data_IF_010473819910
#
_entry.id   IF_010473819910
#
_cell.length_a   1.000
_cell.length_b   1.000
_cell.length_c   1.000
_cell.angle_alpha   90.00
_cell.angle_beta   90.00
_cell.angle_gamma   90.00
#
_symmetry.space_group_name_H-M   'P 1'
#
loop_
_entity.id
_entity.type
_entity.pdbx_description
1 polymer ?
#
# COMPACT_ATOMS: atom_id res chain seq x y z
N UNK A 1 29.51 -9.12 11.45
CA UNK A 1 28.10 -9.02 11.15
C UNK A 1 27.22 -9.85 10.95
N UNK A 2 26.32 -9.97 11.66
CA UNK A 2 25.19 -10.77 10.93
C UNK A 2 24.63 -10.70 9.48
N UNK A 3 24.67 -11.96 8.73
CA UNK A 3 24.32 -11.95 6.73
C UNK A 3 23.01 -11.65 7.09
N UNK A 4 22.07 -11.10 8.30
CA UNK A 4 20.56 -11.17 8.62
C UNK A 4 20.10 -9.87 8.69
N UNK A 5 18.75 -9.33 8.33
CA UNK A 5 18.62 -8.18 8.69
C UNK A 5 17.33 -8.61 9.44
N UNK A 6 17.60 -7.77 10.81
CA UNK A 6 17.02 -8.27 12.40
C UNK A 6 15.32 -7.48 11.68
N UNK A 7 14.06 -8.12 11.55
CA UNK A 7 12.77 -7.61 11.18
C UNK A 7 11.91 -7.85 12.44
N UNK A 8 11.42 -6.50 12.33
CA UNK A 8 9.84 -6.27 13.17
C UNK A 8 8.55 -6.49 12.47
N UNK A 9 7.51 -6.67 12.90
CA UNK A 9 5.94 -6.58 12.05
C UNK A 9 5.68 -5.38 13.77
N UNK A 10 4.71 -4.30 13.54
CA UNK A 10 3.79 -3.70 13.67
C UNK A 10 2.59 -3.61 13.67
N UNK A 11 1.84 -4.84 14.57
CA UNK A 11 0.04 -4.49 14.03
C UNK A 11 0.20 -6.26 13.52
N UNK A 12 0.12 -7.22 14.49
CA UNK A 12 -0.34 -8.70 14.26
C UNK A 12 -1.33 -9.23 13.79
N UNK A 13 -2.55 -8.20 13.66
CA UNK A 13 -3.94 -8.68 12.87
C UNK A 13 -4.27 -9.45 11.77
N UNK A 14 -4.85 -9.94 11.72
CA UNK A 14 -5.43 -9.96 10.26
C UNK A 14 -4.93 -11.00 9.06
N UNK A 15 -5.24 -10.95 8.28
CA UNK A 15 -4.60 -11.54 6.77
C UNK A 15 -3.57 -11.25 6.72
N UNK A 16 -3.27 -9.08 6.65
CA UNK A 16 -2.15 -9.02 6.26
C UNK A 16 -0.30 -9.65 7.22
N UNK A 17 -0.28 -9.36 8.18
CA UNK A 17 0.23 -9.93 9.39
C UNK A 17 0.77 -11.62 8.77
N UNK A 18 -0.06 -12.04 8.59
CA UNK A 18 0.12 -13.46 8.34
C UNK A 18 0.73 -13.54 7.01
N UNK A 19 0.43 -12.90 6.25
CA UNK A 19 1.03 -12.87 4.52
C UNK A 19 2.35 -11.98 4.77
N UNK A 20 2.80 -11.16 5.58
CA UNK A 20 4.35 -10.72 6.31
C UNK A 20 5.26 -11.69 6.61
N UNK A 21 4.69 -12.70 7.77
CA UNK A 21 5.27 -13.42 8.53
C UNK A 21 5.99 -14.73 7.40
N UNK A 22 5.05 -15.16 6.44
CA UNK A 22 4.86 -16.12 5.40
C UNK A 22 5.82 -15.91 4.69
N UNK A 23 6.07 -14.22 4.12
CA UNK A 23 6.91 -13.83 3.63
C UNK A 23 8.40 -14.10 3.60
N UNK A 24 8.46 -14.66 5.26
CA UNK A 24 10.20 -14.40 5.42
C UNK A 24 10.69 -15.89 5.20
N UNK A 25 9.41 -16.83 5.24
CA UNK A 25 10.20 -18.07 4.33
C UNK A 25 10.92 -18.24 2.98
N UNK A 26 10.72 -17.03 2.08
CA UNK A 26 11.55 -16.91 1.28
C UNK A 26 12.30 -15.47 1.20
N UNK A 27 12.61 -15.16 2.33
CA UNK A 27 13.70 -13.87 2.06
C UNK A 27 14.80 -14.12 2.89
N UNK A 28 16.09 -14.86 2.73
CA UNK A 28 17.19 -15.73 2.94
C UNK A 28 18.01 -14.81 4.02
N UNK A 29 17.80 -13.63 3.67
CA UNK A 29 18.57 -12.30 4.75
C UNK A 29 17.95 -11.44 5.25
N UNK A 30 16.39 -12.04 5.31
CA UNK A 30 15.41 -11.65 6.28
C UNK A 30 15.24 -12.16 7.71
N UNK A 31 15.07 -11.64 8.89
CA UNK A 31 14.70 -12.83 10.28
C UNK A 31 13.70 -11.54 10.87
N UNK A 32 12.34 -12.43 10.90
CA UNK A 32 11.05 -11.70 12.06
C UNK A 32 12.05 -12.08 13.90
N UNK A 33 12.44 -10.78 14.03
CA UNK A 33 12.87 -11.22 15.19
C UNK A 33 11.99 -10.69 16.46
N UNK A 34 11.17 -9.77 16.36
CA UNK A 34 10.20 -8.88 17.04
C UNK A 34 8.92 -8.84 16.61
N UNK A 35 7.83 -9.11 17.33
CA UNK A 35 6.43 -8.66 16.72
C UNK A 35 5.89 -7.23 18.06
N UNK A 36 5.15 -6.52 17.48
CA UNK A 36 4.28 -5.47 18.62
C UNK A 36 2.42 -5.62 18.29
N UNK A 37 1.67 -5.91 19.33
CA UNK A 37 0.50 -5.15 18.95
C UNK A 37 -0.23 -4.90 20.57
N UNK A 38 -1.52 -4.32 20.61
CA UNK A 38 -1.78 -3.82 21.72
C UNK A 38 -2.66 -5.34 22.23
N UNK A 39 -2.99 -6.13 21.47
CA UNK A 39 -4.04 -6.84 21.82
C UNK A 39 -3.12 -8.11 22.67
N UNK A 40 -2.98 -8.60 24.05
CA UNK A 40 -1.96 -9.43 24.16
C UNK A 40 -2.23 -11.30 24.41
N UNK A 41 -3.59 -11.13 23.49
CA UNK A 41 -3.92 -12.35 22.98
C UNK A 41 -3.60 -12.64 21.13
N UNK A 42 -4.14 -11.88 20.86
CA UNK A 42 -3.56 -11.91 19.29
C UNK A 42 -1.96 -11.63 18.99
N UNK A 43 -1.22 -11.45 20.39
CA UNK A 43 -0.06 -10.99 20.09
C UNK A 43 0.81 -12.31 20.41
N UNK A 44 0.03 -12.79 21.64
CA UNK A 44 0.54 -14.54 21.91
C UNK A 44 0.76 -15.52 20.90
N UNK A 45 -0.57 -15.50 20.56
CA UNK A 45 -1.13 -16.18 19.22
C UNK A 45 0.30 -16.41 18.11
N UNK A 46 0.24 -14.76 17.63
CA UNK A 46 1.44 -14.67 16.57
C UNK A 46 2.50 -15.00 16.97
N UNK A 47 2.91 -14.90 17.89
CA UNK A 47 4.38 -14.75 18.23
C UNK A 47 4.57 -16.34 18.00
N UNK A 48 3.90 -17.37 19.24
CA UNK A 48 3.42 -18.84 19.06
C UNK A 48 3.54 -19.18 18.07
N UNK A 49 2.87 -19.01 17.08
CA UNK A 49 2.59 -19.79 15.88
C UNK A 49 4.00 -19.30 14.50
N UNK A 50 4.30 -18.22 14.67
CA UNK A 50 6.00 -17.88 13.77
C UNK A 50 6.86 -18.22 14.70
N UNK A 51 6.99 -18.84 15.68
CA UNK A 51 8.16 -18.68 16.39
C UNK A 51 9.34 -17.37 16.39
N UNK A 52 8.43 -16.77 16.77
CA UNK A 52 8.90 -15.12 16.74
C UNK A 52 9.68 -14.99 18.47
N UNK A 53 10.96 -14.48 18.86
CA UNK A 53 11.07 -14.67 20.57
C UNK A 53 11.10 -13.26 20.94
N UNK A 54 10.68 -12.47 20.44
CA UNK A 54 10.45 -11.41 21.30
C UNK A 54 8.95 -10.83 20.97
N UNK A 55 8.02 -10.72 21.79
CA UNK A 55 6.51 -10.06 21.44
C UNK A 55 6.26 -8.76 22.54
N UNK A 56 6.16 -7.82 21.99
CA UNK A 56 5.46 -6.54 22.58
C UNK A 56 4.22 -6.05 22.37
N UNK A 57 3.62 -5.49 23.61
CA UNK A 57 1.80 -4.55 24.04
C UNK A 57 2.81 -3.33 23.24
N UNK A 58 3.13 -2.96 22.94
CA UNK A 58 3.86 -1.79 23.07
C UNK A 58 5.11 -1.16 21.86
N UNK A 59 5.06 -1.10 20.86
CA UNK A 59 5.93 -0.65 19.95
C UNK A 59 7.00 -0.06 20.57
N UNK A 60 7.16 1.04 20.90
CA UNK A 60 8.40 2.27 21.53
C UNK A 60 8.94 1.37 22.41
N UNK A 61 8.56 0.26 23.43
CA UNK A 61 9.63 -0.08 24.30
C UNK A 61 10.21 -1.14 23.30
N UNK A 62 9.40 -1.71 22.32
CA UNK A 62 10.62 -3.25 21.27
C UNK A 62 11.30 -2.66 20.58
N UNK A 63 11.12 -0.86 20.23
CA UNK A 63 11.86 -0.21 19.03
C UNK A 63 13.28 0.31 20.16
N UNK A 64 13.21 0.42 21.77
CA UNK A 64 14.01 0.63 22.98
C UNK A 64 15.11 -0.07 23.26
N UNK A 65 14.43 -1.74 23.01
CA UNK A 65 15.16 -2.94 23.28
C UNK A 65 15.44 -3.99 22.16
N UNK A 66 15.08 -3.71 21.10
CA UNK A 66 15.30 -4.54 19.91
C UNK A 66 16.10 -3.46 18.72
N UNK A 67 17.39 -3.79 18.69
CA UNK A 67 17.99 -3.54 17.40
C UNK A 67 17.55 -3.94 15.79
N UNK A 68 16.84 -3.12 15.49
CA UNK A 68 15.90 -3.47 14.55
C UNK A 68 16.57 -2.83 12.94
N UNK A 69 16.83 -3.59 12.03
CA UNK A 69 17.27 -2.99 10.90
C UNK A 69 16.43 -2.59 9.71
N UNK A 70 14.85 -3.54 10.21
CA UNK A 70 13.64 -3.21 8.94
C UNK A 70 12.40 -3.53 9.88
N UNK A 71 11.97 -2.20 9.92
CA UNK A 71 10.05 -2.49 10.17
C UNK A 71 9.04 -2.69 9.44
N UNK A 72 8.26 -3.63 9.80
CA UNK A 72 6.95 -3.83 8.29
C UNK A 72 5.67 -3.24 9.43
N UNK A 73 4.82 -2.01 8.97
CA UNK A 73 4.28 -1.24 10.14
C UNK A 73 2.36 -1.84 8.98
N UNK A 74 2.10 -2.77 9.30
CA UNK A 74 0.50 -3.18 9.43
C UNK A 74 -0.63 -2.81 10.39
N UNK A 75 -0.22 -1.45 10.59
CA UNK A 75 -1.35 -0.57 11.16
C UNK A 75 -2.06 0.10 10.82
N UNK A 76 -3.87 0.50 11.41
CA UNK A 76 -4.43 1.71 10.61
C UNK A 76 -3.60 2.90 10.50
N UNK A 77 -4.19 3.54 9.38
CA UNK A 77 -3.30 4.90 8.87
C UNK A 77 -3.27 5.75 10.28
N UNK A 78 -4.44 6.14 10.88
CA UNK A 78 -4.59 7.08 11.59
C UNK A 78 -3.24 7.29 12.85
N UNK A 79 -2.42 6.00 12.83
CA UNK A 79 -1.45 6.26 13.59
C UNK A 79 -0.13 5.75 13.32
N UNK A 80 -0.02 6.04 12.09
CA UNK A 80 1.67 5.84 11.31
C UNK A 80 2.28 6.46 11.41
N UNK A 81 2.11 7.47 11.81
CA UNK A 81 2.94 9.09 11.47
C UNK A 81 3.70 8.70 13.14
N UNK A 82 3.20 8.77 14.08
CA UNK A 82 3.51 8.29 15.43
C UNK A 82 4.32 7.11 15.53
N UNK A 83 4.07 6.02 14.62
CA UNK A 83 4.90 4.71 14.42
C UNK A 83 6.11 4.99 14.13
N UNK A 84 5.99 5.91 12.72
CA UNK A 84 7.27 6.18 12.20
C UNK A 84 8.23 7.18 12.57
N UNK A 85 8.04 8.07 13.32
CA UNK A 85 8.41 8.68 14.39
C UNK A 85 9.15 8.39 15.24
N UNK A 86 8.50 7.49 15.92
CA UNK A 86 9.13 6.51 17.23
C UNK A 86 10.46 5.21 16.43
N UNK A 87 9.92 5.07 15.30
CA UNK A 87 11.02 4.10 14.39
C UNK A 87 12.53 4.67 14.14
N UNK A 88 12.23 6.14 13.67
CA UNK A 88 13.22 6.57 13.41
C UNK A 88 14.09 7.17 14.32
N UNK A 89 13.17 8.25 15.52
CA UNK A 89 14.09 8.14 17.05
C UNK A 89 14.87 6.93 17.74
N UNK A 90 14.64 5.80 17.36
CA UNK A 90 14.94 4.73 18.07
C UNK A 90 15.99 4.06 16.58
N UNK A 91 16.45 4.43 16.10
CA UNK A 91 17.45 4.43 15.03
C UNK A 91 17.43 3.48 13.84
N UNK A 92 15.57 2.78 13.44
CA UNK A 92 15.40 1.70 12.51
C UNK A 92 15.78 2.29 11.29
N UNK A 93 16.60 1.34 10.30
CA UNK A 93 16.94 1.94 8.86
C UNK A 93 16.07 2.27 8.19
N UNK A 94 14.44 1.09 7.86
CA UNK A 94 13.76 1.28 7.29
C UNK A 94 12.51 0.57 7.86
N UNK A 95 11.66 0.97 7.01
CA UNK A 95 10.25 0.65 6.87
C UNK A 95 9.61 0.25 5.94
N UNK A 96 8.42 -0.84 5.88
CA UNK A 96 7.61 -1.13 4.87
C UNK A 96 6.11 -1.20 5.67
N UNK A 97 5.17 -0.11 4.71
CA UNK A 97 4.31 0.75 5.45
C UNK A 97 3.08 0.00 4.45
N UNK A 98 2.31 -0.61 5.25
CA UNK A 98 0.93 -1.16 4.67
C UNK A 98 0.00 0.14 3.83
N UNK A 99 -0.51 0.09 2.65
CA UNK A 99 -1.49 1.16 1.86
C UNK A 99 -3.01 1.18 2.65
N UNK A 100 -3.53 2.17 2.60
CA UNK A 100 -2.86 3.42 1.91
C UNK A 100 -2.38 4.13 2.43
N UNK A 101 -1.63 4.64 2.78
CA UNK A 101 -0.54 5.58 3.46
C UNK A 101 -0.90 6.93 4.67
N UNK A 102 -2.00 7.71 3.79
CA UNK A 102 -2.37 8.79 4.57
C UNK A 102 -4.17 8.39 3.84
N UNK A 103 -5.13 9.10 4.70
CA UNK A 103 -6.17 9.08 4.44
C UNK A 103 -6.79 10.42 3.98
N UNK A 104 -6.66 11.69 4.47
CA UNK A 104 -6.53 12.77 4.12
C UNK A 104 -5.07 13.73 3.60
N UNK A 105 -5.88 14.37 3.26
CA UNK A 105 -4.46 15.64 2.87
C UNK A 105 -3.52 15.92 3.73
N UNK A 106 -4.16 16.33 4.99
CA UNK A 106 -3.63 16.53 6.14
C UNK A 106 -2.31 15.63 6.66
N UNK A 107 -2.96 14.48 6.63
CA UNK A 107 -1.88 13.26 6.57
C UNK A 107 -0.66 13.05 6.00
N UNK A 108 -1.48 13.81 4.95
CA UNK A 108 0.13 13.67 3.59
C UNK A 108 1.00 14.76 4.21
N UNK A 109 0.27 15.67 4.28
CA UNK A 109 1.34 17.04 4.60
C UNK A 109 2.45 16.77 6.07
N UNK A 110 1.10 16.16 6.89
CA UNK A 110 2.44 15.86 7.87
C UNK A 110 3.39 14.43 7.50
N UNK A 111 3.25 13.67 6.89
CA UNK A 111 3.97 12.57 6.51
C UNK A 111 5.61 13.15 5.48
N UNK A 112 4.71 13.71 4.71
CA UNK A 112 5.77 14.86 3.99
C UNK A 112 6.71 15.60 4.46
N UNK A 113 6.18 16.22 5.75
CA UNK A 113 7.05 17.29 6.60
C UNK A 113 8.07 16.48 7.50
N UNK A 114 7.31 15.01 7.86
CA UNK A 114 8.40 14.09 8.03
C UNK A 114 9.61 13.66 7.65
N UNK A 115 9.13 13.19 6.33
CA UNK A 115 9.45 12.28 5.07
C UNK A 115 11.01 13.51 4.96
N UNK A 116 10.82 14.83 4.82
CA UNK A 116 12.02 15.70 4.88
C UNK A 116 13.31 15.78 5.43
N UNK A 117 12.99 15.68 7.38
CA UNK A 117 13.94 15.36 8.04
C UNK A 117 14.28 14.04 8.54
N UNK A 118 13.55 13.10 8.22
CA UNK A 118 13.86 11.87 8.92
C UNK A 118 14.63 11.47 7.66
N UNK A 119 15.82 10.15 8.25
CA UNK A 119 16.88 9.37 7.95
C UNK A 119 16.27 8.26 7.39
N UNK A 120 15.22 7.97 7.63
CA UNK A 120 13.61 6.63 7.25
C UNK A 120 13.99 6.31 6.39
N UNK A 121 14.52 5.28 5.62
CA UNK A 121 14.07 5.08 4.78
C UNK A 121 12.32 4.26 4.48
N UNK A 122 11.22 4.65 3.70
CA UNK A 122 9.91 4.67 3.37
C UNK A 122 9.51 3.60 2.68
N UNK A 123 9.16 2.76 2.16
CA UNK A 123 8.49 2.00 1.60
C UNK A 123 7.19 1.54 1.42
N UNK A 124 6.56 1.62 0.62
CA UNK A 124 4.42 1.45 0.92
C UNK A 124 4.29 0.25 0.15
N UNK A 125 3.65 -0.48 0.81
CA UNK A 125 3.20 -1.82 0.38
C UNK A 125 2.14 -2.16 -0.40
N UNK A 126 2.11 -1.90 -1.68
CA UNK A 126 1.66 -1.81 -2.96
C UNK A 126 1.70 -3.19 -3.61
N UNK A 127 1.90 -4.11 -2.91
CA UNK A 127 2.34 -5.02 -3.15
C UNK A 127 1.95 -5.99 -4.97
N UNK A 128 0.53 -5.27 -5.20
CA UNK A 128 0.08 -6.07 -6.81
C UNK A 128 1.03 -5.20 -7.68
N UNK A 129 1.81 -4.45 -7.46
CA UNK A 129 3.26 -3.75 -8.45
C UNK A 129 3.85 -5.06 -8.68
N UNK A 130 4.41 -5.80 -7.74
CA UNK A 130 5.32 -6.70 -7.92
C UNK A 130 4.58 -8.06 -8.70
N UNK A 131 3.59 -7.91 -9.21
CA UNK A 131 2.92 -9.18 -9.66
C UNK A 131 3.51 -9.74 -11.11
N UNK A 132 4.08 -10.64 -11.16
CA UNK A 132 5.05 -11.30 -12.63
C UNK A 132 4.16 -10.28 -14.42
N UNK A 133 2.68 -10.47 -14.29
CA UNK A 133 2.30 -10.55 -15.36
C UNK A 133 2.07 -8.80 -15.23
N UNK A 134 2.35 -8.24 -14.33
CA UNK A 134 1.92 -6.23 -14.58
C UNK A 134 3.70 -6.04 -14.54
N UNK A 135 4.49 -6.27 -13.57
CA UNK A 135 6.50 -6.28 -14.40
C UNK A 135 6.35 -6.74 -16.06
N UNK A 136 5.67 -7.21 -16.54
CA UNK A 136 5.64 -8.21 -18.01
C UNK A 136 5.09 -6.91 -18.80
N UNK A 137 3.56 -6.50 -18.68
CA UNK A 137 3.27 -5.49 -19.34
C UNK A 137 3.34 -4.12 -19.25
N UNK A 138 4.35 -3.92 -18.11
CA UNK A 138 5.01 -2.65 -17.85
C UNK A 138 6.30 -2.68 -18.68
N UNK A 139 7.21 -3.60 -18.64
CA UNK A 139 8.26 -3.87 -19.40
C UNK A 139 7.77 -3.31 -21.20
N UNK A 140 6.51 -4.25 -21.82
CA UNK A 140 6.29 -4.10 -23.00
C UNK A 140 5.93 -2.81 -23.32
N UNK A 141 5.43 -1.88 -22.19
CA UNK A 141 4.99 -0.83 -22.57
C UNK A 141 6.16 0.30 -22.82
N UNK A 142 6.75 0.06 -22.03
CA UNK A 142 8.31 0.95 -21.98
C UNK A 142 9.60 1.12 -22.96
N UNK A 143 8.91 -0.51 -23.68
CA UNK A 143 9.86 -0.87 -24.67
C UNK A 143 8.98 -0.51 -25.87
N UNK A 144 7.75 0.08 -26.15
CA UNK A 144 7.74 0.91 -27.02
C UNK A 144 6.13 -0.18 -27.67
N UNK A 145 5.86 -1.46 -27.24
CA UNK A 145 5.19 -2.69 -27.77
C UNK A 145 3.60 -1.91 -28.06
N UNK A 146 3.40 -0.82 -27.82
CA UNK A 146 2.02 -0.12 -28.04
C UNK A 146 2.06 0.75 -28.22
N UNK A 147 3.70 1.77 -28.84
CA UNK A 147 3.86 3.04 -29.09
C UNK A 147 3.57 3.95 -27.56
N UNK A 148 3.39 5.32 -27.92
CA UNK A 148 3.25 6.55 -26.93
C UNK A 148 1.79 6.16 -26.35
N UNK A 149 1.55 5.79 -25.11
CA UNK A 149 0.53 6.10 -24.50
C UNK A 149 -0.37 7.37 -24.82
N UNK A 150 -1.87 6.99 -24.86
CA UNK A 150 -2.57 7.59 -25.57
C UNK A 150 -3.59 8.20 -24.03
N UNK A 151 -3.79 6.80 -24.00
CA UNK A 151 -4.93 7.23 -22.41
C UNK A 151 -4.98 5.43 -21.72
N UNK A 152 -5.04 5.76 -20.06
CA UNK A 152 -5.21 4.80 -19.77
C UNK A 152 -6.90 4.19 -18.95
N UNK A 153 -7.57 3.39 -18.70
CA UNK A 153 -8.68 3.30 -18.44
C UNK A 153 -8.31 2.59 -16.79
N UNK A 154 -8.63 3.39 -15.68
CA UNK A 154 -8.41 2.25 -14.25
C UNK A 154 -9.53 1.89 -13.12
N UNK A 155 -9.81 1.17 -12.60
CA UNK A 155 -10.95 0.75 -12.01
C UNK A 155 -10.78 -0.44 -11.15
N UNK A 156 -11.60 0.29 -9.62
CA UNK A 156 -11.42 -0.83 -8.94
C UNK A 156 -13.20 -0.77 -8.12
N UNK A 157 -13.53 -1.69 -7.78
CA UNK A 157 -15.00 -2.07 -6.90
C UNK A 157 -15.34 -1.57 -5.93
N UNK A 158 -14.04 -1.83 -4.51
CA UNK A 158 -14.16 -0.92 -3.75
C UNK A 158 -13.75 -0.03 -3.66
N UNK A 159 -14.32 1.55 -2.42
CA UNK A 159 -14.05 2.46 -2.70
C UNK A 159 -12.35 2.99 -2.59
N UNK A 160 -12.02 4.17 -2.23
CA UNK A 160 -10.61 4.65 -2.36
C UNK A 160 -9.89 3.75 -1.73
N UNK A 161 -9.96 3.99 -0.34
CA UNK A 161 -8.84 3.82 0.69
C UNK A 161 -8.70 2.08 0.41
N UNK A 162 -9.59 1.86 0.18
CA UNK A 162 -9.60 -0.13 0.67
C UNK A 162 -8.92 -0.53 -0.82
N UNK A 163 -9.16 -0.44 -2.31
CA UNK A 163 -8.23 -0.79 -3.48
C UNK A 163 -8.07 0.10 -4.42
N UNK A 164 -8.98 1.53 -4.17
CA UNK A 164 -8.56 2.50 -5.71
C UNK A 164 -6.78 3.12 -5.49
N UNK A 165 -6.43 3.02 -3.97
CA UNK A 165 -4.92 3.57 -4.20
C UNK A 165 -3.94 1.96 -4.80
N UNK A 166 -4.46 0.85 -5.15
CA UNK A 166 -3.57 -0.09 -5.95
C UNK A 166 -3.63 0.51 -7.15
N UNK A 167 -5.35 1.04 -7.94
CA UNK A 167 -5.56 1.21 -9.08
C UNK A 167 -4.67 2.53 -9.65
N UNK A 168 -4.58 3.67 -8.77
CA UNK A 168 -3.91 4.51 -8.83
C UNK A 168 -1.88 4.61 -9.03
N UNK A 169 -1.67 3.72 -8.19
CA UNK A 169 -0.23 3.42 -7.99
C UNK A 169 -0.24 2.44 -9.51
N UNK A 170 -1.19 1.63 -10.01
CA UNK A 170 -0.94 1.09 -11.21
C UNK A 170 -0.73 2.18 -12.12
N UNK A 171 -2.19 3.28 -12.83
CA UNK A 171 -1.51 3.84 -13.30
C UNK A 171 -0.13 5.01 -13.32
N UNK A 172 0.20 5.37 -12.24
CA UNK A 172 1.52 5.89 -11.82
C UNK A 172 2.95 4.60 -12.76
N UNK A 173 2.87 3.22 -11.93
CA UNK A 173 3.50 2.51 -13.05
C UNK A 173 3.51 1.80 -14.18
N UNK A 174 2.37 2.70 -14.94
CA UNK A 174 2.23 2.71 -16.50
C UNK A 174 2.45 4.08 -17.20
N UNK A 175 1.97 5.43 -16.18
CA UNK A 175 2.58 6.33 -16.30
C UNK A 175 3.72 7.47 -15.57
N UNK A 176 4.94 7.00 -15.55
CA UNK A 176 5.44 7.48 -14.50
C UNK A 176 5.77 8.69 -14.00
N UNK A 177 5.40 10.01 -14.81
CA UNK A 177 5.16 11.23 -15.18
C UNK A 177 4.09 11.62 -14.13
N UNK A 178 4.70 12.08 -13.52
CA UNK A 178 4.07 13.13 -12.52
C UNK A 178 2.28 14.14 -12.81
N UNK A 179 1.27 13.69 -12.77
CA UNK A 179 0.10 14.13 -13.40
C UNK A 179 0.20 16.06 -13.21
N UNK A 180 -0.29 16.84 -14.42
CA UNK A 180 -0.37 18.11 -14.33
C UNK A 180 -2.05 18.38 -13.93
N UNK A 181 -2.83 18.25 -14.33
CA UNK A 181 -3.95 18.82 -13.51
C UNK A 181 -5.01 17.32 -13.08
N UNK A 182 -5.69 17.11 -11.94
CA UNK A 182 -6.60 15.97 -11.71
C UNK A 182 -7.95 16.83 -11.41
N UNK A 183 -9.50 16.21 -11.78
CA UNK A 183 -10.34 16.55 -11.97
C UNK A 183 -11.08 15.30 -11.55
N UNK A 184 -11.67 15.27 -10.32
CA UNK A 184 -12.50 14.46 -9.37
C UNK A 184 -13.98 14.97 -8.80
N UNK A 185 -14.59 13.84 -9.54
CA UNK A 185 -16.31 13.55 -8.74
C UNK A 185 -16.63 12.94 -7.59
N UNK A 186 -17.12 13.44 -6.58
CA UNK A 186 -17.95 12.53 -6.05
C UNK A 186 -19.31 11.86 -6.51
N UNK A 187 -19.44 10.23 -6.70
CA UNK A 187 -20.46 9.93 -7.59
C UNK A 187 -21.41 9.40 -6.46
N UNK A 188 -21.43 8.99 -5.16
CA UNK A 188 -22.34 8.65 -4.53
C UNK A 188 -21.51 8.38 -3.40
N UNK A 189 -22.53 8.09 -2.39
CA UNK A 189 -22.47 7.49 -0.64
C UNK A 189 -21.56 7.93 0.32
N UNK A 190 -21.57 8.24 1.73
CA UNK A 190 -21.07 8.03 2.63
C UNK A 190 -20.89 7.03 3.54
N UNK A 191 -21.48 5.76 3.01
CA UNK A 191 -21.05 4.79 3.98
C UNK A 191 -19.77 4.40 4.50
N UNK A 192 -18.97 4.52 3.64
CA UNK A 192 -17.74 4.44 3.67
C UNK A 192 -16.55 5.53 4.59
N UNK A 193 -17.49 6.35 4.88
CA UNK A 193 -17.00 7.24 5.75
C UNK A 193 -17.23 6.81 7.37
N UNK A 194 -18.27 6.16 7.66
CA UNK A 194 -18.19 5.32 8.72
C UNK A 194 -17.39 4.84 9.44
N UNK A 195 -16.64 5.53 10.86
CA UNK A 195 -15.63 4.55 11.50
C UNK A 195 -15.85 2.84 11.66
N UNK A 196 -14.46 2.42 11.40
CA UNK A 196 -14.87 0.71 11.66
C UNK A 196 -13.21 0.72 11.75
N UNK A 197 -12.91 -0.74 12.43
CA UNK A 197 -11.54 -0.72 12.66
C UNK A 197 -10.41 -0.92 11.73
N UNK A 198 -10.99 -1.01 10.61
CA UNK A 198 -9.67 -0.59 9.72
C UNK A 198 -9.02 0.48 9.02
N UNK A 199 -10.55 1.92 9.85
CA UNK A 199 -10.41 2.94 9.37
C UNK A 199 -9.75 3.50 7.87
N UNK A 200 -10.29 2.71 7.07
CA UNK A 200 -10.08 3.05 5.57
C UNK A 200 -11.31 4.13 5.24
N UNK A 201 -11.05 4.91 5.84
CA UNK A 201 -12.48 5.71 5.57
C UNK A 201 -11.88 6.53 3.94
N UNK A 202 -12.97 6.69 3.51
CA UNK A 202 -13.63 7.10 2.01
C UNK A 202 -14.98 7.19 1.54
N UNK A 203 -15.56 8.16 0.71
CA UNK A 203 -16.66 7.96 -0.24
C UNK A 203 -16.88 6.50 -0.93
N UNK A 204 -18.17 6.41 -0.93
CA UNK A 204 -18.39 5.19 -1.78
C UNK A 204 -18.19 4.67 -3.13
N UNK A 205 -18.37 5.93 -3.80
CA UNK A 205 -17.61 5.99 -5.32
C UNK A 205 -17.43 7.35 -5.88
N UNK A 206 -15.86 7.24 -6.74
CA UNK A 206 -15.59 8.30 -6.23
C UNK A 206 -14.89 7.93 -8.23
N UNK A 207 -14.55 9.17 -9.34
CA UNK A 207 -14.32 8.96 -10.70
C UNK A 207 -13.48 10.47 -10.39
N UNK A 208 -12.05 10.29 -11.49
CA UNK A 208 -10.79 11.22 -11.52
C UNK A 208 -10.56 11.04 -12.97
N UNK A 209 -10.24 12.50 -13.48
CA UNK A 209 -9.65 12.03 -14.42
C UNK A 209 -8.04 12.96 -14.66
N UNK A 210 -6.62 12.26 -14.96
CA UNK A 210 -6.17 12.60 -15.05
C UNK A 210 -5.35 12.93 -15.68
N UNK A 211 -4.56 14.09 -15.91
CA UNK A 211 -3.98 14.70 -17.27
C UNK A 211 -2.35 14.53 -16.75
N UNK A 212 -1.61 14.24 -17.97
CA UNK A 212 0.01 14.25 -17.89
C UNK A 212 0.60 15.15 -18.91
N UNK A 213 1.72 15.50 -18.87
CA UNK A 213 2.73 16.58 -19.67
C UNK A 213 3.10 16.26 -20.99
N UNK A 214 2.80 15.03 -21.46
CA UNK A 214 3.36 14.27 -22.52
C UNK A 214 1.58 14.11 -23.44
N UNK A 215 0.10 14.77 -22.87
CA UNK A 215 -0.47 14.50 -23.41
C UNK A 215 -1.34 13.84 -23.51
N UNK A 216 -1.10 12.64 -22.65
CA UNK A 216 -1.76 11.16 -22.36
C UNK A 216 -3.15 11.82 -21.16
N UNK A 217 -3.89 10.95 -20.79
CA UNK A 217 -4.96 11.07 -19.29
C UNK A 217 -5.16 9.34 -19.22
N UNK A 218 -5.41 9.67 -17.75
CA UNK A 218 -5.92 8.79 -17.20
C UNK A 218 -7.60 9.10 -16.91
N UNK A 219 -8.38 7.70 -17.00
CA UNK A 219 -9.72 7.84 -16.22
C UNK A 219 -9.82 6.45 -15.32
N UNK A 220 -10.19 7.42 -13.93
CA UNK A 220 -9.88 6.37 -12.68
C UNK A 220 -11.27 6.25 -12.07
N UNK A 221 -11.91 5.35 -11.96
CA UNK A 221 -13.38 4.66 -11.19
C UNK A 221 -13.22 4.45 -9.82
N UNK A 222 -13.14 4.43 -8.89
CA UNK A 222 -13.65 3.55 -7.71
C UNK A 222 -15.09 3.39 -7.29
N UNK A 223 -15.63 2.14 -6.18
CA UNK A 223 -16.95 2.00 -6.10
C UNK A 223 -17.61 1.04 -6.73
N UNK A 224 -18.93 0.30 -5.61
CA UNK A 224 -19.63 -0.38 -6.54
C UNK A 224 -20.24 -0.53 -8.01
N UNK A 225 -20.51 1.01 -8.79
CA UNK A 225 -20.18 1.48 -10.19
C UNK A 225 -19.20 0.69 -11.12
N UNK A 226 -18.61 0.62 -10.67
CA UNK A 226 -17.02 0.42 -11.58
C UNK A 226 -17.32 -1.03 -12.41
N UNK A 227 -16.97 -1.28 -13.70
CA UNK A 227 -16.92 -1.72 -14.48
C UNK A 227 -16.64 -3.81 -14.01
N UNK A 228 -17.34 -4.15 -14.01
CA UNK A 228 -16.94 -5.63 -14.34
C UNK A 228 -15.48 -6.29 -14.68
N UNK A 229 -14.96 -6.63 -14.53
CA UNK A 229 -13.71 -7.49 -15.78
C UNK A 229 -13.95 -8.80 -15.70
N UNK A 230 -14.45 -9.99 -14.60
CA UNK A 230 -15.09 -10.68 -14.72
C UNK A 230 -16.35 -11.03 -14.49
N UNK A 231 -17.71 -11.08 -14.93
CA UNK A 231 -18.81 -11.51 -15.01
C UNK A 231 -19.28 -12.33 -14.03
N UNK A 232 -18.80 -13.35 -13.91
CA UNK A 232 -18.02 -14.73 -13.06
C UNK A 232 -17.71 -14.58 -11.68
N UNK A 233 -17.63 -13.46 -11.47
CA UNK A 233 -16.38 -13.03 -9.97
C UNK A 233 -17.01 -11.78 -9.59
N UNK A 234 -18.12 -12.16 -8.46
CA UNK A 234 -18.97 -11.57 -8.01
C UNK A 234 -17.99 -10.84 -6.73
N UNK A 235 -16.57 -10.94 -6.06
CA UNK A 235 -15.79 -11.22 -5.32
C UNK A 235 -15.41 -9.27 -5.92
N UNK A 236 -16.09 -8.30 -5.06
CA UNK A 236 -15.92 -6.72 -5.55
C UNK A 236 -14.28 -6.32 -4.81
N UNK A 237 -13.44 -7.12 -4.03
CA UNK A 237 -12.24 -7.10 -3.64
C UNK A 237 -11.23 -7.52 -4.49
N UNK A 238 -11.93 -8.63 -5.41
CA UNK A 238 -11.01 -8.93 -6.56
C UNK A 238 -10.49 -8.19 -7.93
N UNK A 239 -11.24 -7.31 -8.27
CA UNK A 239 -11.89 -6.50 -9.14
C UNK A 239 -10.52 -5.06 -9.03
N UNK A 240 -9.61 -5.42 -10.20
CA UNK A 240 -8.34 -3.83 -9.72
C UNK A 240 -7.91 -4.46 -11.62
N UNK A 241 -8.42 -3.12 -12.50
CA UNK A 241 -8.38 -3.07 -13.76
C UNK A 241 -7.52 -1.94 -13.47
N UNK A 242 -6.51 -2.17 -15.13
CA UNK A 242 -5.95 -0.92 -15.51
C UNK A 242 -5.87 -1.57 -16.83
N UNK A 243 -6.02 -1.08 -17.71
CA UNK A 243 -6.05 -0.89 -19.39
C UNK A 243 -5.18 0.26 -19.99
N UNK A 244 -4.32 0.32 -20.70
CA UNK A 244 -3.26 1.01 -21.39
C UNK A 244 -3.25 0.73 -22.66
N UNK A 245 -3.97 2.68 -23.55
CA UNK A 245 -4.52 2.37 -24.55
C UNK A 245 -3.18 3.26 -25.41
N UNK A 246 -2.16 2.81 -26.38
CA UNK A 246 -1.50 3.23 -27.23
C UNK A 246 -1.40 3.69 -28.83
N UNK A 247 -0.66 4.53 -28.86
CA UNK A 247 -0.55 4.66 -30.98
C UNK A 247 -0.94 3.29 -31.51
N UNK A 248 -0.44 2.34 -31.27
CA UNK A 248 -0.25 0.95 -31.68
C UNK A 248 -1.07 -0.16 -31.34
N UNK A 249 -1.50 0.10 -30.24
CA UNK A 249 -2.30 -0.58 -29.72
C UNK A 249 -2.79 -0.87 -27.96
N UNK A 250 -2.92 -1.81 -27.09
CA UNK A 250 -3.51 -1.37 -25.99
C UNK A 250 -2.73 -3.12 -25.15
N UNK A 251 -3.20 -2.93 -24.10
CA UNK A 251 -2.45 -3.94 -22.61
C UNK A 251 -3.56 -3.80 -21.42
#
# INVERSE_FOLDING_TARGET
MSDRYRCAIVGVSGGRARGHAEAFAHIPRGELTAVSTRTAENLRRFADQWNVPHAYTNYTEMFREQDLDLVLVNTPPDVRLEVLEAADLNGVGSVIVEKPLALQGEDWQALKGFAEQSSLKVAINHQLHYQPRRLALQKLVRQGGIGSIRHLDASARMNMAYQGTHVLQAVQAFQPSPPIAVSTSLLRGATGLEPNPRMHLAPDECEAEIQFADGSTARFRCGTNAPADNPDDTRISHHKQVAVTGETGSV
#
